data_IF_454980522117
#
_entry.id   IF_454980522117
#
_cell.length_a   1.000
_cell.length_b   1.000
_cell.length_c   1.000
_cell.angle_alpha   90.00
_cell.angle_beta   90.00
_cell.angle_gamma   90.00
#
_symmetry.space_group_name_H-M   'P 1'
#
loop_
_entity.id
_entity.type
_entity.pdbx_description
1 polymer ?
#
# COMPACT_ATOMS: atom_id res chain seq x y z
N UNK A 1 26.01 -3.40 29.42
CA UNK A 1 27.29 -2.73 28.68
C UNK A 1 26.94 -4.00 27.32
N UNK A 2 26.84 -2.90 25.68
CA UNK A 2 27.01 -4.28 24.75
C UNK A 2 28.21 -4.29 24.36
N UNK A 3 28.36 -5.73 23.77
CA UNK A 3 29.50 -6.38 23.32
C UNK A 3 29.94 -5.58 22.48
N UNK A 4 31.26 -4.84 22.54
CA UNK A 4 32.18 -4.41 21.35
C UNK A 4 32.05 -4.77 20.09
N UNK A 5 32.37 -6.03 19.79
CA UNK A 5 32.57 -7.27 18.43
C UNK A 5 30.80 -6.64 17.98
N UNK A 6 29.66 -6.59 18.99
CA UNK A 6 28.21 -6.80 18.06
C UNK A 6 28.17 -5.10 17.80
N UNK A 7 28.73 -4.26 18.53
CA UNK A 7 28.63 -2.88 18.21
C UNK A 7 29.27 -2.77 16.77
N UNK A 8 30.91 -2.86 16.45
CA UNK A 8 31.21 -2.93 15.43
C UNK A 8 30.49 -3.54 14.31
N UNK A 9 29.80 -4.81 14.58
CA UNK A 9 28.88 -5.53 13.10
C UNK A 9 27.81 -4.47 13.02
N UNK A 10 27.31 -4.01 13.84
CA UNK A 10 25.74 -3.05 13.89
C UNK A 10 26.73 -2.10 12.75
N UNK A 11 27.86 -1.21 13.25
CA UNK A 11 28.11 0.13 12.40
C UNK A 11 28.94 -0.36 11.07
N UNK A 12 29.26 -1.80 10.45
CA UNK A 12 29.51 -1.89 9.45
C UNK A 12 28.26 -2.21 8.86
N UNK A 13 27.28 -2.78 9.37
CA UNK A 13 26.15 -2.97 8.15
C UNK A 13 25.13 -1.73 7.76
N UNK A 14 25.30 -0.77 8.86
CA UNK A 14 25.08 0.52 9.23
C UNK A 14 25.87 1.61 7.65
N UNK A 15 26.83 1.39 8.01
CA UNK A 15 27.70 2.04 6.98
C UNK A 15 27.45 0.80 5.31
N UNK A 16 27.15 0.11 5.72
CA UNK A 16 26.47 -0.33 4.00
C UNK A 16 25.26 -0.31 3.66
N UNK A 17 24.42 0.00 4.37
CA UNK A 17 23.35 0.59 4.68
C UNK A 17 22.89 1.91 3.78
N UNK A 18 23.70 2.72 4.48
CA UNK A 18 24.43 4.00 3.88
C UNK A 18 24.35 4.42 2.50
N UNK A 19 25.53 3.39 1.79
CA UNK A 19 25.97 3.17 0.90
C UNK A 19 25.09 2.99 -0.41
N UNK A 20 24.07 1.83 0.03
CA UNK A 20 23.28 1.65 -0.66
C UNK A 20 22.45 2.74 -0.86
N UNK A 21 21.64 2.96 0.11
CA UNK A 21 20.76 4.58 0.25
C UNK A 21 21.34 5.92 -0.63
N UNK A 22 22.46 5.65 -0.46
CA UNK A 22 23.04 6.80 -1.59
C UNK A 22 22.97 6.45 -2.90
N UNK A 23 23.85 5.03 -2.98
CA UNK A 23 23.36 4.48 -4.77
C UNK A 23 21.86 4.42 -5.03
N UNK A 24 20.89 3.79 -4.22
CA UNK A 24 19.59 4.38 -4.26
C UNK A 24 19.26 5.43 -4.90
N UNK A 25 19.26 7.06 -4.54
CA UNK A 25 18.58 8.15 -4.18
C UNK A 25 19.80 8.62 -5.76
N UNK A 26 20.88 8.28 -6.12
CA UNK A 26 21.79 8.37 -7.00
C UNK A 26 20.81 8.20 -8.23
N UNK A 27 20.46 6.70 -8.75
CA UNK A 27 20.08 6.16 -9.79
C UNK A 27 18.15 6.64 -9.61
N UNK A 28 17.99 7.13 -8.58
CA UNK A 28 16.41 7.83 -8.75
C UNK A 28 16.42 9.60 -9.24
N UNK A 29 17.59 9.95 -8.76
CA UNK A 29 17.56 11.23 -9.40
C UNK A 29 18.19 11.20 -11.10
N UNK A 30 18.81 10.40 -11.56
CA UNK A 30 19.78 10.51 -12.38
C UNK A 30 18.18 9.49 -13.51
N UNK A 31 18.10 8.68 -13.55
CA UNK A 31 17.68 7.82 -14.17
C UNK A 31 16.17 7.52 -14.04
N UNK A 32 15.75 7.66 -12.86
CA UNK A 32 13.91 7.53 -12.60
C UNK A 32 13.02 8.97 -12.42
N UNK A 33 13.56 9.82 -11.92
CA UNK A 33 12.40 11.11 -11.43
C UNK A 33 12.23 11.66 -12.80
N UNK A 34 11.50 12.44 -13.69
CA UNK A 34 10.80 13.11 -14.33
C UNK A 34 10.70 11.97 -15.61
N UNK A 35 11.10 10.75 -15.64
CA UNK A 35 10.36 9.93 -16.60
C UNK A 35 8.88 9.14 -16.92
N UNK A 36 8.34 8.68 -17.84
CA UNK A 36 6.97 9.18 -18.02
C UNK A 36 6.70 8.08 -17.06
N UNK A 37 7.35 7.15 -16.21
CA UNK A 37 6.78 6.06 -15.38
C UNK A 37 6.44 6.80 -14.13
N UNK A 38 7.91 7.79 -13.47
CA UNK A 38 7.52 8.64 -12.58
C UNK A 38 6.10 9.60 -12.04
N UNK A 39 5.97 9.97 -13.95
CA UNK A 39 5.34 10.66 -14.21
C UNK A 39 3.40 9.99 -13.65
N UNK A 40 3.38 8.58 -14.03
CA UNK A 40 2.11 7.85 -14.13
C UNK A 40 2.31 7.76 -12.47
N UNK A 41 3.08 7.49 -11.76
CA UNK A 41 3.69 6.77 -10.18
C UNK A 41 3.27 8.11 -9.66
N UNK A 42 3.27 9.54 -10.16
CA UNK A 42 2.75 10.77 -9.10
C UNK A 42 1.41 11.00 -9.41
N UNK A 43 0.83 10.46 -10.41
CA UNK A 43 -0.53 10.60 -10.87
C UNK A 43 -1.34 9.82 -9.90
N UNK A 44 -0.97 8.30 -10.17
CA UNK A 44 -1.26 7.25 -9.32
C UNK A 44 -1.08 7.70 -7.74
N UNK A 45 -0.28 8.50 -7.10
CA UNK A 45 -0.29 8.48 -5.31
C UNK A 45 -1.59 9.87 -5.26
N UNK A 46 -1.38 10.79 -6.07
CA UNK A 46 -2.00 12.14 -6.12
C UNK A 46 -4.23 11.53 -6.60
N UNK A 47 -4.34 11.34 -7.89
CA UNK A 47 -5.59 11.31 -8.45
C UNK A 47 -6.87 10.78 -7.89
N UNK A 48 -6.04 9.18 -7.38
CA UNK A 48 -7.35 8.50 -6.71
C UNK A 48 -7.86 9.24 -5.37
N UNK A 49 -6.96 10.26 -4.48
CA UNK A 49 -7.08 10.73 -3.63
C UNK A 49 -8.39 11.95 -3.86
N UNK A 50 -8.04 12.25 -4.61
CA UNK A 50 -9.12 13.53 -5.46
C UNK A 50 -9.98 13.23 -5.56
N UNK A 51 -9.99 12.24 -6.43
CA UNK A 51 -11.46 11.69 -7.31
C UNK A 51 -12.05 11.28 -5.78
N UNK A 52 -11.43 10.41 -4.71
CA UNK A 52 -12.20 10.09 -3.41
C UNK A 52 -12.72 11.57 -2.73
N UNK A 53 -11.96 12.82 -3.13
CA UNK A 53 -12.40 13.81 -2.08
C UNK A 53 -13.76 14.49 -2.57
N UNK A 54 -13.49 14.26 -4.03
CA UNK A 54 -15.20 14.43 -4.61
C UNK A 54 -16.02 13.37 -4.71
N UNK A 55 -15.87 12.52 -4.68
CA UNK A 55 -17.46 11.52 -4.46
C UNK A 55 -17.24 10.83 -3.16
N UNK A 56 -16.74 11.20 -1.95
CA UNK A 56 -16.84 10.46 -0.95
C UNK A 56 -18.04 11.19 0.21
N UNK A 57 -19.11 10.07 0.55
CA UNK A 57 -20.12 9.86 1.55
C UNK A 57 -19.07 10.80 2.67
N UNK A 58 -19.72 12.44 2.92
CA UNK A 58 -19.17 12.91 3.55
C UNK A 58 -19.55 12.89 5.17
N UNK A 59 -20.63 12.16 4.88
CA UNK A 59 -21.27 11.90 6.89
C UNK A 59 -20.07 10.81 7.08
N UNK A 60 -19.85 9.70 6.47
CA UNK A 60 -19.01 8.59 6.83
C UNK A 60 -17.54 8.71 6.77
N UNK A 61 -17.33 10.19 6.28
CA UNK A 61 -15.83 10.01 5.96
C UNK A 61 -14.74 9.62 6.74
N UNK A 62 -15.28 9.85 8.41
CA UNK A 62 -14.42 9.17 9.24
C UNK A 62 -14.21 7.79 9.53
N UNK A 63 -15.04 7.54 9.13
CA UNK A 63 -14.86 5.86 9.62
C UNK A 63 -14.08 5.20 8.01
N UNK A 64 -14.84 6.30 6.73
CA UNK A 64 -14.12 6.02 5.25
C UNK A 64 -11.89 5.34 5.77
N UNK A 65 -12.26 7.00 6.12
CA UNK A 65 -10.04 6.80 6.60
C UNK A 65 -10.03 6.19 7.60
N UNK A 66 -10.40 5.84 8.72
CA UNK A 66 -9.60 5.01 9.77
C UNK A 66 -9.83 3.29 8.57
N UNK A 67 -10.98 3.24 8.29
CA UNK A 67 -10.69 1.66 7.24
C UNK A 67 -9.80 1.98 6.33
N UNK A 68 -9.65 3.04 5.33
CA UNK A 68 -8.68 3.23 4.91
C UNK A 68 -7.35 2.89 5.42
N UNK A 69 -6.77 4.31 6.25
CA UNK A 69 -5.88 4.27 6.54
C UNK A 69 -5.28 2.96 7.33
N UNK A 70 -6.30 2.05 7.70
CA UNK A 70 -5.54 0.77 8.80
C UNK A 70 -5.29 -0.28 7.01
N UNK A 71 -6.02 -0.36 6.24
CA UNK A 71 -5.70 -0.87 5.31
C UNK A 71 -4.53 -0.50 4.32
N UNK A 72 -3.77 0.71 4.55
CA UNK A 72 -2.34 1.10 4.05
C UNK A 72 -1.15 0.54 4.78
N UNK A 73 -1.84 0.73 6.51
CA UNK A 73 -0.62 0.74 7.22
C UNK A 73 -0.28 -0.89 6.78
N UNK A 74 -1.65 -1.70 6.98
CA UNK A 74 -1.23 -3.56 6.89
C UNK A 74 -0.74 -3.45 5.50
N UNK A 75 -1.02 -3.35 4.36
CA UNK A 75 -0.54 -3.21 3.36
C UNK A 75 1.35 -3.03 3.20
N UNK A 76 1.41 -1.63 3.57
CA UNK A 76 3.00 -1.27 3.62
C UNK A 76 3.74 -2.44 4.63
N UNK A 77 2.97 -2.86 5.42
CA UNK A 77 3.91 -3.74 6.43
C UNK A 77 4.13 -5.34 5.42
N UNK A 78 2.85 -5.51 5.27
CA UNK A 78 3.40 -7.26 4.23
C UNK A 78 3.89 -6.05 2.93
N UNK A 79 4.69 -5.57 2.61
CA UNK A 79 5.40 -4.87 1.33
C UNK A 79 6.43 -5.09 1.65
N UNK A 80 6.72 -4.28 2.84
CA UNK A 80 7.99 -4.27 3.52
C UNK A 80 8.49 -5.86 3.61
N UNK A 81 7.64 -6.59 4.36
CA UNK A 81 8.31 -7.88 4.63
C UNK A 81 8.77 -8.49 3.03
N UNK A 82 7.49 -8.94 2.13
CA UNK A 82 7.80 -9.54 1.14
C UNK A 82 8.76 -8.86 0.55
N UNK A 83 9.29 -7.87 -0.03
CA UNK A 83 10.53 -7.49 -0.73
C UNK A 83 11.67 -7.50 0.20
N UNK A 84 11.58 -7.66 0.90
CA UNK A 84 12.75 -8.13 2.52
C UNK A 84 13.01 -9.04 2.06
N UNK A 85 11.94 -10.24 1.70
CA UNK A 85 12.47 -11.16 1.58
C UNK A 85 12.64 -12.04 0.29
N UNK A 86 12.31 -11.05 -0.53
CA UNK A 86 13.25 -11.06 -2.33
C UNK A 86 12.16 -11.43 -3.21
N UNK A 87 10.55 -11.92 -2.16
CA UNK A 87 9.51 -11.72 -3.17
C UNK A 87 8.93 -11.34 -4.42
N UNK A 88 8.99 -10.02 -4.63
CA UNK A 88 9.24 -9.06 -5.54
C UNK A 88 10.04 -8.01 -5.35
N UNK A 89 9.90 -7.19 -6.99
CA UNK A 89 10.86 -5.91 -6.70
C UNK A 89 10.14 -5.02 -7.33
N UNK A 90 9.96 -4.01 -7.24
CA UNK A 90 9.87 -2.40 -7.79
C UNK A 90 10.94 -1.89 -8.62
N UNK A 91 10.21 -1.51 -9.72
CA UNK A 91 11.35 -0.93 -10.88
C UNK A 91 11.74 0.56 -11.03
N UNK A 92 10.39 0.97 -10.43
CA UNK A 92 10.07 2.26 -10.33
C UNK A 92 9.98 3.14 -8.49
N UNK A 93 10.49 4.32 -8.35
CA UNK A 93 9.77 4.66 -7.14
C UNK A 93 9.46 5.97 -7.39
N UNK A 94 8.42 6.32 -6.64
CA UNK A 94 7.85 7.93 -6.33
C UNK A 94 9.23 8.77 -5.55
N UNK A 95 9.68 8.17 -4.28
CA UNK A 95 10.64 8.41 -3.71
C UNK A 95 11.77 7.35 -3.41
N UNK A 96 12.77 8.07 -3.29
CA UNK A 96 14.05 6.59 -2.70
C UNK A 96 13.62 6.17 -2.20
N UNK A 97 12.70 6.92 -0.55
CA UNK A 97 13.39 6.56 0.61
C UNK A 97 12.68 5.31 1.41
N UNK A 98 11.13 4.73 0.60
CA UNK A 98 10.70 3.67 0.46
C UNK A 98 10.82 2.60 -0.16
N UNK A 99 11.38 1.43 0.67
CA UNK A 99 11.52 -0.15 -0.60
C UNK A 99 10.05 -0.51 -0.95
N UNK A 100 8.89 0.05 -0.26
CA UNK A 100 7.41 -0.22 -0.98
C UNK A 100 7.02 0.56 -1.68
N UNK A 101 6.23 0.11 -2.48
CA UNK A 101 5.08 1.02 -3.60
C UNK A 101 4.33 2.40 -3.39
N UNK A 102 4.49 3.16 -3.18
CA UNK A 102 3.86 3.93 -2.31
C UNK A 102 2.93 4.47 -3.00
N UNK A 103 2.36 4.21 -4.31
CA UNK A 103 1.21 4.65 -4.82
C UNK A 103 0.12 3.48 -4.97
N UNK A 104 0.65 2.04 -4.95
CA UNK A 104 -0.25 1.30 -4.82
C UNK A 104 -0.68 1.27 -3.25
N UNK A 105 0.44 0.90 -2.05
CA UNK A 105 0.31 1.14 -0.73
C UNK A 105 -1.05 2.17 -0.11
N UNK A 106 -0.29 3.33 -0.22
CA UNK A 106 -1.54 4.59 0.27
C UNK A 106 -2.09 5.34 -0.58
N UNK A 107 -1.86 4.54 -1.67
CA UNK A 107 -3.50 5.73 -2.82
C UNK A 107 -4.35 4.55 -3.38
N UNK A 108 -3.79 3.99 -3.99
CA UNK A 108 -5.04 2.66 -5.10
C UNK A 108 -5.79 1.98 -4.37
N UNK A 109 -4.55 1.08 -3.40
CA UNK A 109 -5.31 -0.33 -2.55
C UNK A 109 -6.35 0.84 -1.01
N UNK A 110 -6.12 1.67 -0.90
CA UNK A 110 -6.85 2.16 0.56
C UNK A 110 -7.84 2.99 -0.42
N UNK A 111 -7.70 3.73 -1.20
CA UNK A 111 -8.81 4.60 -1.68
C UNK A 111 -9.82 3.40 -2.55
N UNK A 112 -9.39 2.73 -3.32
CA UNK A 112 -10.49 1.45 -3.88
C UNK A 112 -11.22 0.73 -3.02
N UNK A 113 -9.89 0.53 -1.56
CA UNK A 113 -11.18 -0.42 -0.64
C UNK A 113 -12.31 0.65 -0.25
N UNK A 114 -11.68 1.93 0.41
CA UNK A 114 -12.91 2.82 0.64
C UNK A 114 -14.18 3.03 -0.27
N UNK A 115 -13.60 3.33 -1.91
CA UNK A 115 -14.92 3.28 -2.49
C UNK A 115 -15.54 1.88 -2.45
N UNK A 116 -15.30 1.17 -2.18
CA UNK A 116 -15.93 -0.66 -2.53
C UNK A 116 -16.78 -0.51 -0.99
N UNK A 117 -16.37 -0.14 -0.02
CA UNK A 117 -16.63 0.37 1.33
C UNK A 117 -18.60 1.12 0.87
N UNK A 118 -17.98 2.36 0.57
CA UNK A 118 -19.36 3.14 0.22
C UNK A 118 -20.24 2.84 -0.68
N UNK A 119 -19.88 2.37 -1.92
CA UNK A 119 -20.73 2.06 -2.94
C UNK A 119 -21.26 0.41 -2.99
N UNK A 120 -22.70 0.36 -3.52
CA UNK A 120 -23.08 -0.74 -3.55
C UNK A 120 -23.83 -1.36 -2.20
N UNK A 121 -23.95 -0.92 -0.88
CA UNK A 121 -24.25 -1.01 0.32
C UNK A 121 -24.93 -2.15 0.52
N UNK A 122 -25.97 -2.76 -0.36
CA UNK A 122 -26.69 -3.77 -0.07
C UNK A 122 -26.17 -5.51 -0.97
N UNK A 123 -24.70 -4.96 -1.54
CA UNK A 123 -23.74 -6.25 -1.75
C UNK A 123 -23.24 -6.55 -0.67
N UNK A 124 -23.49 -8.13 -0.73
CA UNK A 124 -22.73 -9.21 0.65
C UNK A 124 -21.25 -8.45 0.65
N UNK A 125 -20.85 -8.20 1.45
CA UNK A 125 -19.29 -7.67 1.77
C UNK A 125 -18.28 -8.58 1.54
N UNK A 126 -18.54 -10.59 1.48
CA UNK A 126 -17.60 -11.32 1.24
C UNK A 126 -17.73 -11.21 -0.18
N UNK A 127 -18.61 -10.57 -0.98
CA UNK A 127 -18.45 -11.08 -2.60
C UNK A 127 -17.97 -9.88 -2.77
N UNK A 128 -18.17 -8.62 -2.36
CA UNK A 128 -16.98 -7.26 -2.20
C UNK A 128 -15.44 -7.42 -2.01
N UNK A 129 -15.33 -8.22 -1.13
CA UNK A 129 -14.38 -8.40 -0.61
C UNK A 129 -13.43 -9.24 -1.72
N UNK A 130 -13.96 -10.66 -2.30
CA UNK A 130 -13.71 -11.68 -3.16
C UNK A 130 -13.27 -10.62 -4.71
N UNK A 131 -14.57 -9.97 -4.90
CA UNK A 131 -14.33 -9.17 -6.05
C UNK A 131 -12.92 -8.47 -6.04
N UNK A 132 -12.76 -7.12 -5.27
CA UNK A 132 -11.60 -6.87 -4.70
C UNK A 132 -10.26 -7.37 -4.74
N UNK A 133 -10.01 -8.47 -4.14
CA UNK A 133 -8.88 -9.15 -4.21
C UNK A 133 -8.63 -10.34 -5.60
N UNK A 134 -9.93 -10.42 -6.58
CA UNK A 134 -9.82 -10.85 -7.57
C UNK A 134 -8.73 -9.68 -8.79
N UNK A 135 -9.90 -8.37 -8.48
CA UNK A 135 -9.58 -7.26 -8.89
C UNK A 135 -7.75 -7.19 -9.03
N UNK A 136 -7.41 -6.65 -8.02
CA UNK A 136 -6.56 -6.53 -7.14
C UNK A 136 -5.13 -7.76 -8.12
N UNK A 137 -5.13 -9.09 -7.63
CA UNK A 137 -4.76 -9.74 -7.64
C UNK A 137 -4.30 -10.21 -9.48
N UNK A 138 -5.51 -10.45 -10.03
CA UNK A 138 -5.49 -10.85 -11.31
C UNK A 138 -5.60 -9.59 -12.43
N UNK A 139 -5.98 -8.93 -12.42
CA UNK A 139 -6.52 -7.79 -13.28
C UNK A 139 -5.02 -6.84 -12.97
N UNK A 140 -5.03 -5.83 -11.88
CA UNK A 140 -3.93 -4.77 -11.47
C UNK A 140 -2.86 -5.43 -11.02
N UNK A 141 -2.69 -6.66 -10.91
CA UNK A 141 -0.94 -6.61 -10.58
C UNK A 141 -0.32 -7.24 -11.48
N UNK A 142 -1.19 -8.23 -12.61
CA UNK A 142 -0.44 -8.29 -14.48
C UNK A 142 -0.62 -6.99 -15.14
N UNK A 143 -1.14 -6.08 -14.92
CA UNK A 143 -1.27 -4.76 -15.55
C UNK A 143 0.03 -4.18 -15.23
N UNK A 144 0.28 -3.71 -14.23
CA UNK A 144 1.89 -3.05 -13.35
C UNK A 144 3.18 -4.54 -13.63
N UNK A 145 2.87 -5.26 -13.73
CA UNK A 145 3.82 -6.13 -14.45
C UNK A 145 4.16 -6.06 -16.28
N UNK A 146 2.97 -5.78 -16.92
CA UNK A 146 2.96 -5.67 -18.39
C UNK A 146 3.40 -3.85 -18.05
N UNK A 147 3.75 -3.22 -17.38
CA UNK A 147 3.95 -1.45 -17.87
C UNK A 147 5.07 -1.59 -17.02
N UNK A 148 5.55 -2.51 -16.52
CA UNK A 148 7.25 -2.81 -15.79
C UNK A 148 7.48 -1.77 -14.59
N UNK A 149 6.01 -1.53 -14.12
CA UNK A 149 6.24 -1.18 -12.92
C UNK A 149 7.18 -1.60 -11.37
N UNK A 150 6.49 -3.12 -11.46
CA UNK A 150 6.58 -3.94 -10.73
C UNK A 150 6.99 -5.93 -11.54
N UNK A 151 7.90 -6.48 -10.40
CA UNK A 151 8.65 -7.51 -10.81
C UNK A 151 8.61 -8.30 -10.32
N UNK A 152 7.67 -9.84 -10.00
CA UNK A 152 7.37 -10.91 -8.77
C UNK A 152 8.45 -12.18 -9.13
N UNK A 153 9.76 -12.01 -8.13
CA UNK A 153 10.25 -13.25 -7.87
C UNK A 153 10.31 -14.30 -7.38
N UNK A 154 9.54 -14.90 -8.33
CA UNK A 154 8.59 -16.22 -7.40
C UNK A 154 7.48 -16.13 -6.47
N UNK A 155 7.14 -14.78 -6.59
CA UNK A 155 5.83 -14.96 -5.95
C UNK A 155 4.57 -14.60 -6.63
N UNK A 156 3.18 -15.58 -6.47
CA UNK A 156 2.54 -15.88 -7.60
C UNK A 156 1.11 -14.91 -7.02
N UNK A 157 0.24 -14.51 -8.19
CA UNK A 157 -1.41 -13.72 -8.16
C UNK A 157 -2.06 -14.36 -6.87
N UNK A 158 -1.98 -15.46 -7.13
CA UNK A 158 -2.88 -16.28 -6.29
C UNK A 158 -2.58 -16.74 -4.50
N UNK A 159 -1.32 -16.00 -4.28
CA UNK A 159 -1.05 -15.70 -2.91
C UNK A 159 -1.77 -14.20 -2.51
N UNK A 160 -1.69 -13.45 -3.56
CA UNK A 160 -2.49 -11.83 -3.43
C UNK A 160 -3.66 -12.00 -2.93
N UNK A 161 -4.68 -12.47 -3.50
CA UNK A 161 -5.92 -12.86 -3.49
C UNK A 161 -6.63 -12.81 -2.09
N UNK A 162 -5.90 -13.89 -1.05
CA UNK A 162 -6.21 -14.08 -0.02
C UNK A 162 -5.59 -13.25 1.06
N UNK A 163 -5.16 -12.70 0.67
CA UNK A 163 -3.75 -11.26 1.42
C UNK A 163 -4.74 -10.10 0.60
N UNK A 164 -5.31 -9.69 0.05
CA UNK A 164 -5.85 -8.66 -0.09
C UNK A 164 -7.60 -9.19 0.17
N UNK A 165 -8.20 -10.02 0.18
CA UNK A 165 -9.08 -10.32 0.58
C UNK A 165 -9.68 -10.38 1.82
N UNK A 166 -8.39 -10.38 2.78
CA UNK A 166 -8.16 -10.40 4.28
C UNK A 166 -8.35 -8.52 5.09
N UNK A 167 -7.32 -8.48 4.01
CA UNK A 167 -7.21 -6.96 4.77
C UNK A 167 -8.76 -5.93 4.45
N UNK A 168 -8.61 -6.20 2.98
CA UNK A 168 -10.94 -5.72 2.64
C UNK A 168 -11.61 -6.09 3.72
N UNK A 169 -11.77 -7.19 4.08
CA UNK A 169 -12.39 -7.37 5.52
C UNK A 169 -12.15 -6.92 7.17
N UNK A 170 -11.07 -7.17 7.56
CA UNK A 170 -10.63 -6.27 8.21
C UNK A 170 -10.57 -4.79 8.17
N UNK A 171 -10.43 -4.38 7.13
CA UNK A 171 -11.07 -2.84 6.99
C UNK A 171 -12.73 -2.58 6.74
N UNK A 172 -12.79 -3.12 5.84
CA UNK A 172 -14.49 -3.61 6.25
C UNK A 172 -15.24 -3.60 7.62
N UNK A 173 -14.46 -4.27 8.30
CA UNK A 173 -14.91 -4.52 10.35
C UNK A 173 -14.50 -3.14 10.86
N UNK A 174 -13.83 -2.39 10.56
CA UNK A 174 -13.35 -0.90 10.98
C UNK A 174 -14.40 -0.38 10.75
N UNK A 175 -14.96 -0.39 9.40
CA UNK A 175 -15.93 0.66 9.00
C UNK A 175 -17.24 0.34 9.46
N UNK A 176 -17.69 -0.90 9.74
CA UNK A 176 -18.88 -1.16 10.40
C UNK A 176 -18.88 -0.74 11.68
N UNK A 177 -17.58 0.08 12.86
CA UNK A 177 -17.66 -0.35 13.79
C UNK A 177 -18.20 1.26 14.39
N UNK A 178 -18.89 1.27 15.23
CA UNK A 178 -19.53 2.61 15.74
C UNK A 178 -18.57 3.52 16.76
N UNK A 179 -17.04 3.63 16.16
CA UNK A 179 -16.15 4.15 17.42
C UNK A 179 -16.48 5.25 17.67
N UNK A 180 -16.93 6.20 18.99
CA UNK A 180 -17.02 7.44 19.30
C UNK A 180 -18.28 7.63 19.84
N UNK A 181 -19.52 6.58 19.41
CA UNK A 181 -21.39 6.98 19.79
C UNK A 181 -21.09 6.99 21.44
N UNK A 182 -20.39 6.25 21.94
CA UNK A 182 -20.32 6.24 23.62
C UNK A 182 -20.08 7.10 24.11
N UNK A 183 -19.20 8.58 23.60
CA UNK A 183 -18.47 9.42 24.26
C UNK A 183 -19.85 10.62 23.88
N UNK A 184 -20.64 10.91 23.16
CA UNK A 184 -21.83 11.90 23.16
C UNK A 184 -22.67 11.13 23.66
N UNK A 185 -23.20 9.80 24.49
CA UNK A 185 -24.00 9.61 25.03
C UNK A 185 -24.11 9.93 26.95
N UNK A 186 -22.45 10.61 26.82
CA UNK A 186 -22.32 10.77 27.99
C UNK A 186 -22.23 12.41 28.54
N UNK A 187 -22.72 13.33 27.22
CA UNK A 187 -22.70 15.13 27.76
C UNK A 187 -24.26 15.24 27.66
#
# INVERSE_FOLDING_TARGET
MYDPDLLEAVDRVTEQYNAIHDEIERIWAQQMVFTWHWWIDLGLAVLPWVLWLIVRDRKNTHRLLYAGLFSAFVATVLCMIGVSQGGWNYNTWLLPYFPEYLPWDWTIMPVTAMLFYQFLPKINPWLKGLAFGVIAAYVVEPIFIWLGFYEPSGWEHHYSLPIYFVIYMAGYWLYTRRFGEHVRARR
#
